data_IF_063592638424
#
_entry.id   IF_063592638424
#
_cell.length_a   1.000
_cell.length_b   1.000
_cell.length_c   1.000
_cell.angle_alpha   90.00
_cell.angle_beta   90.00
_cell.angle_gamma   90.00
#
_symmetry.space_group_name_H-M   'P 1'
#
loop_
_entity.id
_entity.type
_entity.pdbx_description
1 polymer ?
#
# COMPACT_ATOMS: atom_id res chain seq x y z
N UNK A 1 7.77 8.82 -16.18
CA UNK A 1 7.25 8.29 -14.56
C UNK A 1 6.56 9.92 -14.58
N UNK A 2 5.33 10.72 -14.21
CA UNK A 2 4.73 11.75 -14.13
C UNK A 2 5.04 11.66 -12.45
N UNK A 3 5.35 13.17 -12.16
CA UNK A 3 5.37 13.40 -10.26
C UNK A 3 4.61 14.97 -10.47
N UNK A 4 3.69 14.95 -9.82
CA UNK A 4 3.24 13.95 -8.61
C UNK A 4 2.53 12.93 -9.19
N UNK A 5 2.81 11.43 -8.75
CA UNK A 5 2.71 9.73 -9.39
C UNK A 5 0.59 10.18 -8.96
N UNK A 6 0.15 9.91 -10.03
CA UNK A 6 -0.97 10.00 -10.30
C UNK A 6 -1.55 8.05 -11.02
N UNK A 7 -2.59 7.78 -10.38
CA UNK A 7 -2.71 6.08 -10.70
C UNK A 7 -3.83 5.90 -12.14
N UNK A 8 -3.62 5.49 -12.72
CA UNK A 8 -4.33 5.12 -14.19
C UNK A 8 -5.54 4.78 -14.35
N UNK A 9 -5.81 3.81 -12.42
CA UNK A 9 -6.66 3.53 -12.04
C UNK A 9 -6.62 2.89 -10.61
N UNK A 10 -7.55 2.97 -10.34
CA UNK A 10 -7.85 2.38 -8.57
C UNK A 10 -8.86 1.25 -8.28
N UNK A 11 -8.50 0.38 -7.46
CA UNK A 11 -9.23 -0.53 -6.59
C UNK A 11 -9.84 -0.45 -5.42
N UNK A 12 -11.18 -0.17 -5.12
CA UNK A 12 -11.34 0.11 -3.85
C UNK A 12 -12.20 -1.38 -3.08
N UNK A 13 -11.55 -1.28 -1.56
CA UNK A 13 -12.40 -2.49 -0.82
C UNK A 13 -13.10 -1.74 -0.70
N UNK A 14 -14.65 -2.35 -0.38
CA UNK A 14 -16.02 -1.40 -0.22
C UNK A 14 -15.71 -0.99 1.94
N UNK A 15 -15.26 -1.82 2.18
CA UNK A 15 -15.11 -1.76 3.85
C UNK A 15 -13.88 -0.27 4.11
N UNK A 16 -13.39 -0.03 2.87
CA UNK A 16 -12.23 1.22 2.88
C UNK A 16 -13.04 3.05 3.20
N UNK A 17 -14.03 2.39 2.70
CA UNK A 17 -15.13 3.65 2.43
C UNK A 17 -15.48 3.92 4.09
N UNK A 18 -15.58 3.01 5.05
CA UNK A 18 -16.29 3.07 6.39
C UNK A 18 -15.10 3.81 6.91
N UNK A 19 -14.04 4.07 6.39
CA UNK A 19 -12.67 4.95 7.26
C UNK A 19 -12.74 6.59 6.44
N UNK A 20 -12.28 7.85 6.92
CA UNK A 20 -11.97 8.86 6.32
C UNK A 20 -11.41 9.10 5.32
N UNK A 21 -9.90 8.80 5.29
CA UNK A 21 -9.17 8.17 4.54
C UNK A 21 -9.67 7.77 3.45
N UNK A 22 -10.42 6.80 3.27
CA UNK A 22 -11.10 6.32 1.94
C UNK A 22 -11.77 6.95 1.53
N UNK A 23 -13.04 7.59 2.23
CA UNK A 23 -13.54 8.30 1.29
C UNK A 23 -13.05 9.86 0.95
N UNK A 24 -11.82 10.11 1.34
CA UNK A 24 -11.02 11.44 0.96
C UNK A 24 -10.10 10.59 -0.09
N UNK A 25 -9.97 9.77 -0.45
CA UNK A 25 -9.27 9.18 -1.22
C UNK A 25 -10.18 8.91 -2.36
N UNK A 26 -11.36 8.46 -2.58
CA UNK A 26 -12.22 8.47 -3.20
C UNK A 26 -12.62 9.48 -3.92
N UNK A 27 -12.74 10.24 -3.48
CA UNK A 27 -13.13 11.63 -3.79
C UNK A 27 -11.86 12.39 -4.64
N UNK A 28 -10.79 12.17 -3.88
CA UNK A 28 -9.68 13.04 -4.84
C UNK A 28 -9.28 12.01 -6.21
N UNK A 29 -9.09 10.98 -6.46
CA UNK A 29 -8.80 10.39 -7.53
C UNK A 29 -10.08 10.84 -8.36
N UNK A 30 -11.13 10.79 -8.18
CA UNK A 30 -12.42 10.66 -9.03
C UNK A 30 -12.23 11.95 -9.57
N UNK A 31 -11.63 12.95 -8.67
CA UNK A 31 -11.33 14.49 -9.25
C UNK A 31 -10.03 14.59 -10.05
N UNK A 32 -9.49 13.72 -10.10
CA UNK A 32 -8.10 13.72 -10.98
C UNK A 32 -8.61 12.82 -12.51
N UNK A 33 -9.75 12.31 -12.55
CA UNK A 33 -10.32 11.17 -13.68
C UNK A 33 -9.54 9.94 -13.68
N UNK A 34 -9.56 9.34 -12.27
CA UNK A 34 -8.91 7.91 -12.47
C UNK A 34 -9.77 6.89 -12.74
N UNK A 35 -10.01 6.45 -12.91
CA UNK A 35 -10.75 4.93 -13.26
C UNK A 35 -10.90 4.57 -12.05
N UNK A 36 -12.31 4.53 -11.42
CA UNK A 36 -12.60 3.49 -9.95
C UNK A 36 -13.34 2.81 -10.38
N UNK A 37 -12.40 1.11 -9.67
CA UNK A 37 -13.01 -0.17 -9.42
C UNK A 37 -13.48 -0.74 -8.24
N UNK A 38 -14.48 -1.57 -7.67
CA UNK A 38 -14.45 -2.01 -6.26
C UNK A 38 -13.96 -3.63 -6.60
N UNK A 39 -13.53 -4.20 -5.43
CA UNK A 39 -12.67 -5.29 -5.07
C UNK A 39 -13.33 -6.30 -4.17
N UNK A 40 -13.47 -7.07 -3.58
CA UNK A 40 -14.07 -7.88 -2.56
C UNK A 40 -12.50 -7.85 -1.50
N UNK A 41 -11.46 -7.63 -1.77
CA UNK A 41 -9.87 -7.57 -1.42
C UNK A 41 -8.70 -7.53 -2.11
N UNK A 42 -8.37 -6.74 -1.67
CA UNK A 42 -6.93 -5.89 -1.61
C UNK A 42 -5.54 -7.11 -2.42
N UNK A 43 -5.27 -8.44 -1.65
CA UNK A 43 -4.94 -9.26 -2.00
C UNK A 43 -5.40 -9.66 -2.81
N UNK A 44 -6.37 -9.87 -3.44
CA UNK A 44 -7.01 -10.54 -5.13
C UNK A 44 -7.27 -9.44 -6.14
N UNK A 45 -6.40 -8.43 -6.96
CA UNK A 45 -7.31 -8.05 -8.12
C UNK A 45 -7.15 -8.64 -9.10
N UNK A 46 -8.42 -9.10 -10.19
CA UNK A 46 -8.50 -9.66 -11.20
C UNK A 46 -8.27 -8.56 -12.56
N UNK A 47 -9.14 -7.47 -12.26
CA UNK A 47 -8.98 -6.52 -13.69
C UNK A 47 -7.88 -6.24 -14.16
N UNK A 48 -6.51 -6.23 -13.63
CA UNK A 48 -5.17 -5.93 -13.85
C UNK A 48 -4.60 -6.96 -14.69
N UNK A 49 -5.22 -6.49 -15.93
CA UNK A 49 -4.59 -7.66 -17.49
C UNK A 49 -4.34 -6.46 -18.75
N UNK A 50 -3.42 -7.53 -19.66
CA UNK A 50 -2.17 -6.58 -20.18
C UNK A 50 -2.28 -8.05 -21.37
N UNK A 51 -1.90 -7.45 -22.51
CA UNK A 51 -1.68 -8.64 -23.86
C UNK A 51 -0.36 -9.22 -23.75
N UNK A 52 -0.01 -8.60 -22.85
CA UNK A 52 1.46 -9.69 -22.55
C UNK A 52 2.05 -9.50 -21.05
N UNK A 53 2.26 -10.47 -20.10
CA UNK A 53 2.76 -10.46 -18.74
C UNK A 53 3.75 -8.82 -18.30
N UNK A 54 4.62 -8.21 -19.35
CA UNK A 54 4.94 -6.86 -18.88
C UNK A 54 3.75 -6.16 -19.49
N UNK A 55 3.38 -6.15 -20.15
CA UNK A 55 1.96 -5.02 -20.03
C UNK A 55 1.10 -5.38 -19.01
N UNK A 56 0.77 -5.97 -18.11
CA UNK A 56 0.45 -6.27 -17.37
C UNK A 56 0.90 -6.09 -15.59
N UNK A 57 1.99 -6.45 -15.88
CA UNK A 57 2.56 -5.26 -14.90
C UNK A 57 3.14 -4.24 -14.67
N UNK A 58 3.17 -3.61 -16.17
CA UNK A 58 2.86 -2.03 -15.85
C UNK A 58 2.24 -1.37 -15.47
N UNK A 59 0.83 -2.01 -15.90
CA UNK A 59 -0.14 -1.59 -15.99
C UNK A 59 -0.75 -1.82 -14.47
N UNK A 60 -0.02 -3.03 -13.72
CA UNK A 60 -0.01 -2.89 -12.42
C UNK A 60 0.75 -1.69 -11.65
N UNK A 61 1.63 -1.37 -11.90
CA UNK A 61 2.76 -0.51 -11.59
C UNK A 61 1.95 1.22 -11.83
N UNK A 62 0.82 1.29 -12.50
CA UNK A 62 -0.02 1.95 -12.56
C UNK A 62 -1.00 2.05 -11.58
N UNK A 63 -1.26 1.24 -10.59
CA UNK A 63 -2.93 0.50 -10.28
C UNK A 63 -2.41 0.82 -9.03
N UNK A 64 -3.21 1.88 -8.14
CA UNK A 64 -3.61 1.94 -6.44
C UNK A 64 -4.39 1.18 -6.26
N UNK A 65 -4.57 0.50 -4.81
CA UNK A 65 -5.63 -0.37 -4.36
C UNK A 65 -5.32 0.46 -2.82
N UNK A 66 -6.80 0.44 -2.94
CA UNK A 66 -7.21 1.33 -1.45
C UNK A 66 -7.94 0.00 -0.53
N UNK A 67 -7.34 -0.66 0.48
CA UNK A 67 -7.74 -1.55 1.44
C UNK A 67 -7.42 -1.07 3.21
N UNK A 68 -8.25 -2.23 3.49
CA UNK A 68 -8.14 -2.32 5.23
C UNK A 68 -6.90 -3.22 5.04
N UNK A 69 -5.78 -2.90 6.29
CA UNK A 69 -4.79 -4.00 6.88
C UNK A 69 -5.27 -5.03 7.67
N UNK A 70 -5.46 -6.28 7.68
CA UNK A 70 -6.37 -7.08 8.60
C UNK A 70 -5.50 -8.51 9.33
N UNK A 71 -4.22 -8.09 8.66
CA UNK A 71 -3.26 -8.58 9.65
C UNK A 71 -2.74 -8.39 11.05
N UNK A 72 -3.32 -9.20 12.35
CA UNK A 72 -2.67 -8.43 13.20
C UNK A 72 -1.22 -7.97 13.89
N UNK A 73 0.08 -9.00 12.85
CA UNK A 73 1.68 -8.84 13.79
C UNK A 73 1.68 -7.86 12.80
N UNK A 74 3.11 -7.37 13.07
CA UNK A 74 3.93 -6.94 12.35
C UNK A 74 5.06 -7.71 12.05
N UNK A 75 5.59 -7.84 10.66
CA UNK A 75 6.60 -8.30 10.56
C UNK A 75 8.02 -7.64 11.28
N UNK A 76 8.93 -8.48 11.69
CA UNK A 76 10.00 -7.79 11.70
C UNK A 76 11.05 -7.60 11.01
N UNK A 77 12.03 -6.54 10.81
CA UNK A 77 12.56 -5.08 10.35
C UNK A 77 13.93 -5.38 10.90
N UNK A 78 14.80 -6.47 11.18
CA UNK A 78 16.48 -6.06 11.24
C UNK A 78 17.23 -6.43 9.96
N UNK A 79 18.33 -6.00 9.74
CA UNK A 79 18.89 -4.83 10.77
C UNK A 79 18.05 -3.19 11.27
N UNK A 80 17.41 -2.70 9.95
CA UNK A 80 16.81 -1.50 10.28
C UNK A 80 16.34 -1.11 11.07
N UNK A 81 14.89 -1.86 11.33
CA UNK A 81 14.14 -1.65 12.92
C UNK A 81 13.60 -3.10 13.48
N UNK A 82 12.74 -2.68 14.66
CA UNK A 82 12.48 -3.87 15.00
C UNK A 82 11.35 -4.15 14.32
N UNK A 83 10.39 -3.43 13.79
CA UNK A 83 9.06 -4.29 13.04
C UNK A 83 9.00 -3.43 12.47
N UNK A 84 8.13 -3.60 10.90
CA UNK A 84 7.81 -3.07 9.73
C UNK A 84 6.39 -2.35 10.16
N UNK A 85 6.19 -1.02 9.54
CA UNK A 85 5.40 -0.28 10.12
C UNK A 85 3.94 -0.44 8.44
N UNK A 86 3.10 -1.07 8.56
CA UNK A 86 2.43 -1.39 6.93
C UNK A 86 1.53 -0.41 6.71
N UNK A 87 2.05 0.40 6.10
CA UNK A 87 0.85 1.64 5.67
C UNK A 87 1.07 1.85 4.41
N UNK A 88 1.68 1.29 3.96
CA UNK A 88 1.46 0.79 2.58
C UNK A 88 2.25 -0.25 1.59
N UNK A 89 1.83 -0.60 0.63
CA UNK A 89 2.76 -2.08 -0.16
C UNK A 89 3.25 -1.73 -1.46
N UNK A 90 4.40 -1.86 -2.42
CA UNK A 90 4.66 -1.63 -3.32
C UNK A 90 5.34 -0.32 -3.47
N UNK A 91 5.61 0.14 -5.06
CA UNK A 91 5.99 1.25 -5.16
C UNK A 91 5.77 1.50 -6.52
N UNK A 92 5.40 2.83 -7.87
CA UNK A 92 5.17 2.55 -8.85
C UNK A 92 6.24 2.91 -9.95
N UNK A 93 7.40 3.03 -9.32
CA UNK A 93 8.82 2.36 -9.82
C UNK A 93 8.76 1.01 -9.85
N UNK A 94 9.82 1.47 -11.46
CA UNK A 94 10.45 0.10 -11.94
C UNK A 94 11.45 -0.99 -11.99
N UNK A 95 12.57 -0.43 -10.53
CA UNK A 95 13.98 -0.60 -11.20
C UNK A 95 14.19 -1.92 -10.56
N UNK A 96 14.98 -2.16 -11.76
CA UNK A 96 15.36 -3.75 -12.29
C UNK A 96 15.72 -4.46 -11.01
N UNK A 97 16.77 -3.96 -10.19
CA UNK A 97 17.10 -4.63 -9.13
C UNK A 97 16.01 -4.96 -8.03
N UNK A 98 15.04 -4.15 -7.91
CA UNK A 98 14.02 -4.01 -6.73
C UNK A 98 13.55 -5.70 -6.66
N UNK A 99 14.09 -6.16 -5.24
CA UNK A 99 13.79 -7.05 -4.40
C UNK A 99 12.24 -7.48 -4.64
N UNK A 100 11.41 -6.45 -4.28
CA UNK A 100 10.15 -6.81 -4.09
C UNK A 100 9.57 -7.44 -5.53
N UNK A 101 10.20 -7.43 -6.41
CA UNK A 101 9.82 -8.21 -7.54
C UNK A 101 9.82 -9.86 -7.55
N UNK A 102 10.61 -10.26 -6.58
CA UNK A 102 10.17 -11.41 -5.99
C UNK A 102 9.57 -11.91 -4.36
N UNK A 103 9.83 -10.48 -3.44
CA UNK A 103 8.94 -11.05 -2.37
C UNK A 103 7.33 -10.02 -2.27
N UNK A 104 6.97 -9.59 -3.63
CA UNK A 104 5.46 -9.52 -3.60
C UNK A 104 4.96 -10.50 -4.55
N UNK A 105 5.44 -11.14 -5.25
CA UNK A 105 5.08 -12.16 -6.41
C UNK A 105 4.39 -11.88 -6.78
N UNK A 106 2.97 -12.27 -6.78
CA UNK A 106 2.23 -11.97 -8.38
C UNK A 106 1.21 -10.83 -7.87
N UNK A 107 1.54 -9.61 -7.05
CA UNK A 107 0.68 -8.83 -6.59
C UNK A 107 1.88 -7.10 -6.62
N UNK A 108 1.96 -6.72 -7.96
CA UNK A 108 2.72 -5.51 -8.13
C UNK A 108 2.33 -4.10 -8.10
N UNK A 109 1.21 -4.25 -8.07
CA UNK A 109 0.31 -2.98 -7.86
C UNK A 109 0.13 -1.90 -6.62
N UNK A 110 0.23 -1.02 -6.01
CA UNK A 110 0.82 -0.26 -4.98
C UNK A 110 -0.93 -0.42 -3.76
N UNK A 111 -0.40 -0.33 -3.34
CA UNK A 111 -1.59 -0.16 -2.05
C UNK A 111 -1.61 0.15 -1.08
N UNK A 112 -2.43 0.65 -0.56
CA UNK A 112 -2.52 1.90 0.83
C UNK A 112 -3.67 1.18 1.54
N UNK A 113 -3.54 1.38 2.93
CA UNK A 113 -4.28 1.01 3.87
C UNK A 113 -4.99 1.94 4.66
N UNK A 114 -5.92 2.32 5.00
CA UNK A 114 -6.72 3.23 5.16
C UNK A 114 -7.29 3.38 6.74
N UNK A 115 -7.01 2.14 7.77
CA UNK A 115 -7.26 2.36 8.68
C UNK A 115 -6.04 2.58 9.70
N UNK A 116 -5.01 3.64 10.18
CA UNK A 116 -4.32 4.37 10.00
C UNK A 116 -4.78 4.22 11.63
N UNK A 117 -5.72 4.34 12.57
CA UNK A 117 -5.90 4.34 13.90
C UNK A 117 -5.02 3.00 14.61
N UNK A 118 -6.10 2.03 13.74
CA UNK A 118 -5.48 0.28 14.12
C UNK A 118 -4.46 -0.06 14.02
N UNK A 119 -3.74 0.62 13.11
CA UNK A 119 -2.55 0.07 12.85
C UNK A 119 -1.37 1.33 13.85
N UNK A 120 -1.66 2.51 14.22
CA UNK A 120 -1.00 2.57 15.38
C UNK A 120 -1.03 2.78 16.64
N UNK A 121 -2.40 2.04 16.84
CA UNK A 121 -2.59 1.19 18.13
C UNK A 121 -2.01 -0.15 18.14
N UNK A 122 -1.76 -0.88 17.06
CA UNK A 122 -1.17 -1.61 16.97
C UNK A 122 0.70 -1.90 17.78
N UNK A 123 1.03 -0.36 16.66
CA UNK A 123 2.30 -0.01 17.33
C UNK A 123 2.77 0.71 18.91
N UNK A 124 1.66 1.16 19.15
CA UNK A 124 1.73 1.48 20.57
C UNK A 124 1.80 -0.15 21.12
N UNK A 125 0.97 -0.54 21.31
CA UNK A 125 1.34 -2.64 21.68
C UNK A 125 2.47 -3.09 21.76
N UNK A 126 3.20 -3.11 20.34
CA UNK A 126 4.85 -3.10 20.53
C UNK A 126 5.84 -2.44 21.03
N UNK A 127 5.19 -0.88 21.32
CA UNK A 127 6.12 0.19 22.11
C UNK A 127 5.84 -0.51 23.63
N UNK A 128 4.89 -0.53 23.89
CA UNK A 128 4.50 -0.73 25.73
C UNK A 128 5.19 -2.28 25.87
N UNK A 129 5.19 -3.30 24.84
CA UNK A 129 5.95 -4.60 25.58
C UNK A 129 7.62 -4.55 25.50
N UNK A 130 7.84 -3.48 25.15
CA UNK A 130 9.74 -3.26 25.17
C UNK A 130 9.94 -2.20 26.43
N UNK A 131 9.01 -1.58 26.74
CA UNK A 131 9.51 -0.71 27.78
C UNK A 131 10.41 -0.90 28.68
N UNK A 132 11.69 -0.27 29.14
CA UNK A 132 11.93 0.79 28.96
C UNK A 132 12.88 1.25 27.54
N UNK A 133 13.27 0.15 26.64
CA UNK A 133 13.55 0.18 25.70
C UNK A 133 13.18 0.96 24.26
N UNK A 134 13.79 1.60 23.36
CA UNK A 134 13.12 2.31 22.24
C UNK A 134 12.76 1.40 21.72
N UNK A 135 11.39 1.56 20.65
CA UNK A 135 11.04 0.65 19.59
C UNK A 135 11.25 1.82 18.36
N UNK A 136 11.61 1.03 17.19
CA UNK A 136 11.90 1.40 16.03
C UNK A 136 11.02 0.70 14.96
N UNK A 137 10.61 1.47 14.23
CA UNK A 137 10.11 1.15 12.77
C UNK A 137 10.24 1.58 11.20
N UNK A 138 9.71 0.70 10.74
CA UNK A 138 10.35 0.57 9.53
C UNK A 138 9.07 1.06 8.30
N UNK A 139 9.15 2.06 7.77
CA UNK A 139 7.80 2.80 7.25
C UNK A 139 7.72 2.48 5.69
N UNK A 140 8.82 2.10 4.85
CA UNK A 140 9.11 1.86 4.15
C UNK A 140 9.53 0.71 3.62
N UNK A 141 9.49 -0.64 4.55
CA UNK A 141 9.80 -2.03 3.84
C UNK A 141 9.44 -2.16 3.04
N UNK A 142 8.62 -2.55 2.90
CA UNK A 142 7.69 -3.13 1.73
C UNK A 142 7.12 -2.43 0.63
N UNK A 143 7.45 -1.04 0.16
CA UNK A 143 6.92 -0.30 -0.48
C UNK A 143 8.01 1.36 -0.70
N UNK A 144 7.80 2.31 -1.23
CA UNK A 144 8.02 3.67 -1.37
C UNK A 144 6.64 4.59 -0.77
N UNK A 145 7.03 5.09 -0.01
CA UNK A 145 5.03 5.41 0.73
C UNK A 145 5.30 6.73 -0.21
N UNK A 146 6.15 7.39 -0.09
CA UNK A 146 6.37 9.00 -0.78
C UNK A 146 5.44 9.86 -1.55
N UNK A 147 5.76 8.92 -3.32
CA UNK A 147 5.05 8.86 -4.08
C UNK A 147 3.35 9.02 -4.05
N UNK A 148 2.82 8.38 -3.01
CA UNK A 148 1.75 8.18 -2.67
C UNK A 148 1.43 9.29 -1.37
N UNK A 149 2.31 9.51 -0.51
CA UNK A 149 1.59 10.83 0.33
C UNK A 149 0.93 11.79 0.19
N UNK A 150 1.36 12.22 -1.33
CA UNK A 150 0.65 13.67 -1.11
C UNK A 150 -0.91 13.22 -1.66
N UNK A 151 -1.15 12.25 -2.17
CA UNK A 151 -2.57 11.52 -2.38
C UNK A 151 -3.05 11.04 -0.90
N UNK A 152 -2.70 10.69 0.09
CA UNK A 152 -3.12 10.01 1.41
C UNK A 152 -2.72 11.36 2.70
#
# INVERSE_FOLDING_TARGET
MDYPFVPKQAYFEEQALHYPLGRELLNHLESLGVSINFTGSHNRITGITGKTPAAAYRLAKDTLVVGVRRSKDFATCKPSAHYQLPLSTSCPSMCEYCYLGTTLGKKPYLRIYVNIEEILAKAEEYIKTRIPEITVFEGAATSDPLPTEHLT
#
